data_IF_389911460821
#
_entry.id   IF_389911460821
#
_cell.length_a   1.000
_cell.length_b   1.000
_cell.length_c   1.000
_cell.angle_alpha   90.00
_cell.angle_beta   90.00
_cell.angle_gamma   90.00
#
_symmetry.space_group_name_H-M   'P 1'
#
loop_
_entity.id
_entity.type
_entity.pdbx_description
1 polymer ?
#
# COMPACT_ATOMS: atom_id res chain seq x y z
N UNK A 1 -15.87 -21.36 0.49
CA UNK A 1 -14.84 -21.17 -0.50
C UNK A 1 -13.63 -20.60 -0.44
N UNK A 2 -12.71 -21.22 0.05
CA UNK A 2 -11.12 -20.29 0.19
C UNK A 2 -11.37 -19.66 -0.66
N UNK A 3 -10.58 -18.20 -0.40
CA UNK A 3 -10.42 -17.08 -1.73
C UNK A 3 -9.02 -17.70 -1.93
N UNK A 4 -8.76 -17.67 -3.48
CA UNK A 4 -7.43 -17.97 -4.05
C UNK A 4 -7.03 -16.83 -4.53
N UNK A 5 -6.11 -16.19 -4.08
CA UNK A 5 -5.24 -14.64 -4.12
C UNK A 5 -5.25 -14.23 -5.87
N UNK A 6 -5.65 -13.38 -6.63
CA UNK A 6 -5.41 -13.22 -8.29
C UNK A 6 -4.55 -12.31 -8.33
N UNK A 7 -3.12 -12.82 -9.02
CA UNK A 7 -1.75 -12.12 -9.45
C UNK A 7 -2.25 -11.40 -10.20
N UNK A 8 -1.91 -10.23 -11.39
CA UNK A 8 -1.70 -10.05 -12.37
C UNK A 8 -0.16 -9.71 -12.70
N UNK A 9 0.06 -9.88 -13.80
CA UNK A 9 1.75 -9.75 -13.89
C UNK A 9 1.99 -8.86 -15.32
N UNK A 10 2.52 -7.90 -14.99
CA UNK A 10 2.63 -6.91 -16.20
C UNK A 10 4.36 -6.89 -16.30
N UNK A 11 4.58 -7.27 -17.98
CA UNK A 11 6.08 -7.10 -18.00
C UNK A 11 5.98 -7.38 -19.75
N UNK A 12 7.12 -6.52 -20.13
CA UNK A 12 7.03 -6.65 -21.56
C UNK A 12 7.84 -8.05 -21.94
N UNK A 13 8.46 -8.67 -20.96
CA UNK A 13 9.54 -9.92 -21.23
C UNK A 13 8.31 -11.01 -21.41
N UNK A 14 7.91 -12.07 -22.50
CA UNK A 14 7.21 -12.68 -22.30
C UNK A 14 7.96 -14.32 -21.38
N UNK A 15 9.36 -14.26 -21.66
CA UNK A 15 9.85 -15.37 -20.79
C UNK A 15 9.77 -15.03 -19.26
N UNK A 16 9.35 -14.01 -18.86
CA UNK A 16 9.56 -13.41 -17.23
C UNK A 16 8.27 -13.83 -17.09
N UNK A 17 7.45 -13.40 -17.63
CA UNK A 17 5.66 -13.82 -17.11
C UNK A 17 5.43 -14.69 -17.62
N UNK A 18 6.28 -15.83 -18.13
CA UNK A 18 5.53 -16.96 -18.51
C UNK A 18 6.56 -17.88 -16.76
N UNK A 19 7.56 -17.58 -16.47
CA UNK A 19 7.95 -18.46 -15.49
C UNK A 19 7.70 -17.89 -14.18
N UNK A 20 7.11 -16.20 -13.82
CA UNK A 20 6.70 -15.88 -12.94
C UNK A 20 5.91 -16.13 -12.40
N UNK A 21 4.47 -16.22 -14.17
CA UNK A 21 3.08 -17.30 -13.84
C UNK A 21 2.89 -18.60 -13.12
N UNK A 22 3.66 -19.16 -14.06
CA UNK A 22 4.10 -20.80 -13.53
C UNK A 22 4.52 -21.34 -11.95
N UNK A 23 5.49 -20.13 -11.87
CA UNK A 23 5.62 -20.33 -10.15
C UNK A 23 4.83 -19.52 -9.38
N UNK A 24 4.08 -18.90 -9.56
CA UNK A 24 3.43 -18.35 -8.24
C UNK A 24 2.07 -19.72 -8.68
N UNK A 25 1.28 -20.06 -9.64
CA UNK A 25 0.07 -21.00 -10.12
C UNK A 25 0.66 -22.40 -9.13
N UNK A 26 2.04 -22.42 -9.55
CA UNK A 26 2.64 -23.82 -8.81
C UNK A 26 2.28 -23.86 -7.04
N UNK A 27 2.41 -22.53 -6.60
CA UNK A 27 2.29 -22.15 -5.45
C UNK A 27 0.60 -21.81 -4.87
N UNK A 28 -0.34 -22.40 -5.75
CA UNK A 28 -1.57 -22.04 -5.43
C UNK A 28 -2.19 -20.50 -5.58
N UNK A 29 -1.24 -19.33 -6.05
CA UNK A 29 -1.91 -18.38 -6.39
C UNK A 29 -2.65 -18.38 -7.77
N UNK A 30 -3.60 -18.10 -8.02
CA UNK A 30 -4.40 -17.22 -9.91
C UNK A 30 -3.65 -16.51 -10.21
N UNK A 31 -3.07 -16.75 -11.47
CA UNK A 31 -2.28 -15.50 -12.24
C UNK A 31 -2.90 -15.26 -13.52
N UNK A 32 -3.00 -14.06 -13.99
CA UNK A 32 -2.91 -13.69 -14.80
C UNK A 32 -2.16 -12.55 -15.69
N UNK A 33 -1.57 -12.51 -17.45
CA UNK A 33 -0.42 -11.86 -17.27
C UNK A 33 -1.34 -10.77 -18.45
N UNK A 34 -0.02 -9.44 -18.41
CA UNK A 34 -0.28 -8.53 -19.27
C UNK A 34 0.41 -7.99 -20.01
N UNK A 35 1.23 -7.82 -21.49
CA UNK A 35 2.67 -7.51 -22.22
C UNK A 35 3.26 -5.60 -22.06
N UNK A 36 1.68 -5.17 -21.46
CA UNK A 36 1.71 -3.44 -21.66
C UNK A 36 0.84 -3.19 -21.30
N UNK A 37 0.70 -1.76 -20.69
CA UNK A 37 0.09 -0.98 -19.66
C UNK A 37 -1.77 -0.68 -20.89
N UNK A 38 -2.27 -1.35 -21.65
CA UNK A 38 -3.07 -0.91 -22.66
C UNK A 38 -3.48 -2.91 -22.28
N UNK A 39 -2.38 -3.66 -22.56
CA UNK A 39 -3.60 -4.74 -21.62
C UNK A 39 -3.87 -5.51 -20.42
N UNK A 40 -2.91 -4.13 -19.58
CA UNK A 40 -2.97 -4.14 -18.12
C UNK A 40 -4.51 -4.21 -18.01
N UNK A 41 -5.16 -2.32 -18.44
CA UNK A 41 -6.50 -1.27 -18.30
C UNK A 41 -7.27 -2.62 -18.86
N UNK A 42 -7.47 -3.17 -20.30
CA UNK A 42 -8.35 -3.86 -20.98
C UNK A 42 -8.15 -4.81 -19.93
N UNK A 43 -7.83 -5.73 -18.82
CA UNK A 43 -7.63 -6.75 -18.26
C UNK A 43 -8.51 -6.21 -16.72
N UNK A 44 -8.45 -5.36 -16.16
CA UNK A 44 -8.29 -4.52 -14.99
C UNK A 44 -10.25 -4.30 -14.96
N UNK A 45 -10.16 -3.73 -16.17
CA UNK A 45 -11.62 -3.00 -16.97
C UNK A 45 -13.16 -4.26 -16.88
N UNK A 46 -12.20 -5.49 -16.86
CA UNK A 46 -13.11 -6.99 -17.10
C UNK A 46 -12.89 -7.97 -15.74
N UNK A 47 -11.98 -7.62 -14.59
CA UNK A 47 -11.18 -8.50 -13.60
C UNK A 47 -11.19 -7.62 -12.78
N UNK A 48 -10.89 -8.45 -11.30
CA UNK A 48 -10.01 -7.79 -9.53
C UNK A 48 -9.26 -8.64 -9.93
N UNK A 49 -8.07 -8.14 -9.15
CA UNK A 49 -7.27 -8.73 -8.98
C UNK A 49 -6.50 -8.33 -7.33
N UNK A 50 -6.06 -9.12 -6.96
CA UNK A 50 -5.80 -8.59 -5.63
C UNK A 50 -4.25 -8.23 -5.24
N UNK A 51 -3.24 -8.31 -6.07
CA UNK A 51 -1.85 -7.56 -6.10
C UNK A 51 -1.49 -7.23 -7.79
N UNK A 52 -0.55 -6.59 -7.69
CA UNK A 52 -0.41 -6.21 -9.79
C UNK A 52 1.30 -6.54 -9.09
N UNK A 53 1.96 -7.43 -9.78
CA UNK A 53 3.62 -7.52 -10.29
C UNK A 53 3.76 -6.59 -11.16
N UNK A 54 4.26 -5.06 -11.09
CA UNK A 54 4.24 -4.27 -12.44
C UNK A 54 5.84 -4.16 -12.76
N UNK A 55 6.61 -4.48 -13.93
CA UNK A 55 7.86 -3.62 -14.68
C UNK A 55 7.88 -2.40 -14.73
N UNK A 56 8.70 -2.02 -14.17
CA UNK A 56 9.17 -0.70 -13.94
C UNK A 56 9.27 -0.07 -15.67
N UNK A 57 10.58 -0.89 -16.53
CA UNK A 57 11.22 -0.68 -17.70
C UNK A 57 10.60 -1.57 -18.35
N UNK A 58 9.43 -0.64 -19.46
CA UNK A 58 8.42 -1.67 -20.26
C UNK A 58 8.59 -0.34 -21.52
N UNK A 59 8.97 -0.56 -22.85
CA UNK A 59 9.06 0.09 -24.20
C UNK A 59 7.71 1.00 -24.39
N UNK A 60 7.59 1.93 -24.64
CA UNK A 60 6.83 2.82 -25.05
C UNK A 60 5.91 3.26 -23.65
N UNK A 61 5.76 2.60 -22.63
CA UNK A 61 5.30 3.49 -21.55
C UNK A 61 5.64 2.66 -20.16
N UNK A 62 6.26 4.07 -19.18
CA UNK A 62 7.08 3.98 -18.11
C UNK A 62 5.81 2.90 -17.07
N UNK A 63 6.31 1.78 -16.55
CA UNK A 63 5.63 1.48 -15.34
C UNK A 63 4.84 2.29 -13.95
N UNK A 64 6.20 3.53 -13.94
CA UNK A 64 5.87 4.50 -13.09
C UNK A 64 4.56 5.36 -13.10
N UNK A 65 4.95 5.52 -14.43
CA UNK A 65 3.60 6.43 -14.59
C UNK A 65 1.91 5.27 -14.57
N UNK A 66 2.58 4.26 -15.14
CA UNK A 66 1.13 3.07 -14.85
C UNK A 66 0.50 3.43 -13.02
N UNK A 67 1.60 2.99 -12.42
CA UNK A 67 1.49 2.75 -10.94
C UNK A 67 0.33 4.24 -10.71
N UNK A 68 1.30 5.20 -11.21
CA UNK A 68 0.55 6.81 -10.78
C UNK A 68 -0.95 6.68 -11.43
N UNK A 69 -1.49 6.13 -12.59
CA UNK A 69 -2.34 6.21 -12.89
C UNK A 69 -3.24 5.18 -12.58
N UNK A 70 -3.07 3.78 -12.22
CA UNK A 70 -3.61 3.02 -10.85
C UNK A 70 -3.87 3.68 -9.78
N UNK A 71 -3.20 4.51 -9.16
CA UNK A 71 -3.63 5.48 -7.69
C UNK A 71 -4.06 6.40 -8.10
N UNK A 72 -4.49 7.07 -9.15
CA UNK A 72 -5.32 8.21 -9.18
C UNK A 72 -7.08 7.36 -9.78
N UNK A 73 -6.84 5.96 -10.02
CA UNK A 73 -7.88 5.29 -11.05
C UNK A 73 -8.52 4.56 -9.73
N UNK A 74 -9.80 3.82 -10.57
CA UNK A 74 -10.60 2.92 -9.48
C UNK A 74 -9.88 1.61 -9.09
N UNK A 75 -8.50 1.64 -9.21
CA UNK A 75 -7.65 0.41 -8.77
C UNK A 75 -6.53 0.82 -7.86
N UNK A 76 -6.67 1.99 -7.80
CA UNK A 76 -5.90 2.99 -6.13
C UNK A 76 -5.78 2.46 -5.31
N UNK A 77 -6.19 1.47 -4.58
CA UNK A 77 -6.39 0.46 -3.92
C UNK A 77 -5.88 -0.72 -3.58
N UNK A 78 -5.84 -1.10 -4.79
CA UNK A 78 -4.93 -2.64 -5.24
C UNK A 78 -3.25 -2.70 -4.78
N UNK A 79 -2.88 -3.66 -4.47
CA UNK A 79 -1.58 -3.57 -3.76
C UNK A 79 -0.23 -3.53 -5.18
N UNK A 80 0.41 -3.03 -5.29
CA UNK A 80 1.39 -3.39 -6.38
C UNK A 80 2.94 -3.09 -6.04
N UNK A 81 3.28 -4.51 -6.40
CA UNK A 81 4.89 -4.80 -6.10
C UNK A 81 5.56 -4.79 -7.72
N UNK A 82 6.47 -3.20 -7.51
CA UNK A 82 7.46 -3.22 -8.63
C UNK A 82 8.40 -3.82 -8.83
N UNK A 83 8.63 -4.31 -10.09
CA UNK A 83 10.44 -5.08 -10.64
C UNK A 83 10.73 -3.81 -11.01
N UNK A 84 12.29 -3.88 -10.75
CA UNK A 84 13.04 -2.98 -11.44
C UNK A 84 14.46 -3.11 -11.96
N UNK A 85 14.77 -2.99 -12.90
CA UNK A 85 16.33 -3.05 -13.48
C UNK A 85 17.11 -2.36 -12.22
N UNK A 86 16.86 -0.91 -11.94
CA UNK A 86 18.33 -0.79 -11.08
C UNK A 86 17.92 -0.78 -9.55
N UNK A 87 18.84 -1.18 -9.12
CA UNK A 87 19.55 -1.01 -7.67
C UNK A 87 19.42 0.23 -7.25
N UNK A 88 19.26 1.47 -7.97
CA UNK A 88 19.72 2.60 -7.03
C UNK A 88 18.79 3.02 -6.41
N UNK A 89 19.15 3.70 -5.51
CA UNK A 89 18.50 3.32 -4.05
C UNK A 89 17.35 5.04 -4.54
N UNK A 90 17.52 5.69 -5.82
CA UNK A 90 17.05 6.53 -5.78
C UNK A 90 15.66 6.05 -6.64
N UNK A 91 15.97 5.16 -7.68
CA UNK A 91 14.86 4.70 -8.30
C UNK A 91 13.24 4.08 -7.13
N UNK A 92 14.35 3.35 -6.23
CA UNK A 92 13.57 2.68 -4.93
C UNK A 92 12.34 3.80 -4.36
N UNK A 93 12.86 4.95 -4.31
CA UNK A 93 12.37 5.97 -3.66
C UNK A 93 11.53 6.73 -4.59
N UNK A 94 11.56 7.00 -5.77
CA UNK A 94 10.70 7.74 -6.74
C UNK A 94 10.00 5.95 -6.88
N UNK A 95 9.71 5.01 -6.92
CA UNK A 95 8.77 4.17 -7.00
C UNK A 95 7.73 3.84 -5.92
N UNK A 96 8.27 4.65 -4.53
CA UNK A 96 7.40 4.49 -3.26
C UNK A 96 6.63 5.60 -3.66
N UNK A 97 7.55 6.84 -3.73
CA UNK A 97 6.71 8.00 -4.25
C UNK A 97 5.15 8.20 -5.16
N UNK A 98 5.30 6.72 -6.24
CA UNK A 98 4.58 6.70 -6.89
C UNK A 98 3.86 5.73 -6.61
N UNK A 99 3.46 5.24 -5.25
CA UNK A 99 2.46 4.21 -4.50
C UNK A 99 2.47 2.65 -4.89
N UNK A 100 3.48 2.51 -4.90
CA UNK A 100 4.34 1.43 -5.21
C UNK A 100 3.74 0.48 -3.32
N UNK A 101 3.47 -0.79 -3.13
CA UNK A 101 3.44 -1.02 -1.82
C UNK A 101 4.80 -1.82 -1.60
N UNK A 102 5.80 -1.96 -2.46
CA UNK A 102 6.93 -2.91 -2.23
C UNK A 102 7.81 -3.23 -3.83
N UNK A 103 8.86 -3.14 -3.64
CA UNK A 103 9.49 -3.03 -4.63
C UNK A 103 11.11 -4.57 -4.77
N UNK A 104 11.19 -5.09 -5.67
CA UNK A 104 12.21 -5.83 -6.10
C UNK A 104 13.10 -5.95 -7.31
N UNK A 105 14.21 -5.82 -7.33
CA UNK A 105 15.23 -5.71 -8.12
C UNK A 105 15.70 -6.71 -8.93
N UNK A 106 15.53 -6.93 -10.45
CA UNK A 106 15.84 -7.86 -11.11
C UNK A 106 17.60 -7.54 -11.29
N UNK A 107 17.91 -8.83 -11.48
CA UNK A 107 17.72 -10.43 -11.13
C UNK A 107 17.23 -10.79 -10.23
N UNK A 108 15.85 -11.08 -10.18
CA UNK A 108 15.35 -11.60 -8.64
C UNK A 108 15.49 -13.27 -8.72
N UNK A 109 15.37 -13.78 -7.55
CA UNK A 109 15.01 -15.65 -7.12
C UNK A 109 12.95 -15.04 -7.23
N UNK A 110 12.31 -16.44 -7.77
CA UNK A 110 10.91 -16.17 -8.07
C UNK A 110 10.32 -16.57 -6.60
N UNK A 111 11.62 -17.39 -5.64
CA UNK A 111 11.28 -17.61 -4.03
C UNK A 111 10.72 -16.53 -3.39
N UNK A 112 11.84 -15.61 -3.66
CA UNK A 112 11.81 -13.94 -3.33
C UNK A 112 10.42 -13.39 -3.94
N UNK A 113 9.76 -13.27 -4.76
CA UNK A 113 8.99 -12.64 -5.44
C UNK A 113 7.39 -13.54 -4.97
N UNK A 114 7.52 -14.86 -4.63
CA UNK A 114 6.56 -15.13 -3.55
C UNK A 114 6.82 -14.74 -2.09
N UNK A 115 7.44 -14.64 -1.62
CA UNK A 115 7.61 -14.34 -0.15
C UNK A 115 7.63 -12.37 -0.56
N UNK A 116 7.68 -11.87 -0.77
CA UNK A 116 7.29 -10.31 -1.34
C UNK A 116 5.75 -10.43 -1.31
N UNK A 117 4.89 -10.94 -2.46
CA UNK A 117 3.67 -11.14 -2.69
C UNK A 117 2.88 -11.31 -1.99
N UNK A 118 3.20 -12.69 -0.59
CA UNK A 118 2.34 -13.32 0.12
C UNK A 118 2.86 -12.20 1.45
N UNK A 119 4.23 -11.19 1.69
CA UNK A 119 4.03 -10.24 2.99
C UNK A 119 2.91 -9.17 2.16
N UNK A 120 2.76 -8.86 1.26
CA UNK A 120 1.85 -7.78 0.49
C UNK A 120 0.48 -7.81 1.05
N UNK A 121 0.23 -8.92 0.57
CA UNK A 121 -1.23 -9.55 0.67
C UNK A 121 -1.60 -9.23 2.14
N UNK A 122 -0.70 -10.55 2.94
CA UNK A 122 -0.99 -10.13 4.23
C UNK A 122 -0.87 -8.88 4.91
N UNK A 123 -0.03 -8.26 4.69
CA UNK A 123 -0.76 -7.24 5.20
C UNK A 123 -1.38 -6.10 5.17
N UNK A 124 -1.94 -6.15 3.74
CA UNK A 124 -3.74 -5.70 3.02
C UNK A 124 -4.32 -6.26 4.35
N UNK A 125 -4.36 -7.78 4.65
CA UNK A 125 -5.28 -8.40 4.70
C UNK A 125 -5.15 -8.34 6.64
N UNK A 126 -4.18 -8.31 6.99
CA UNK A 126 -4.14 -8.20 8.45
C UNK A 126 -3.38 -7.31 8.78
N UNK A 127 -4.14 -6.62 10.23
CA UNK A 127 -3.10 -5.97 10.86
C UNK A 127 -2.33 -6.73 11.30
N UNK A 128 -0.72 -6.01 11.92
CA UNK A 128 -0.21 -6.44 12.87
C UNK A 128 -0.94 -6.59 13.82
N UNK A 129 -0.67 -7.80 14.88
CA UNK A 129 -0.88 -8.31 15.59
C UNK A 129 -1.43 -7.10 17.07
N UNK A 130 -0.10 -6.50 16.99
CA UNK A 130 -0.46 -5.52 17.98
C UNK A 130 -1.41 -4.40 17.65
N UNK A 131 -2.44 -4.33 16.27
CA UNK A 131 -3.30 -3.51 16.48
C UNK A 131 -4.85 -4.53 15.60
N UNK A 132 -4.60 -5.71 15.79
CA UNK A 132 -6.07 -6.23 15.99
C UNK A 132 -6.75 -6.29 17.73
N UNK A 133 -7.33 -4.94 17.41
CA UNK A 133 -8.30 -4.43 18.47
C UNK A 133 -9.51 -5.04 17.46
N UNK A 134 -10.51 -5.94 18.73
CA UNK A 134 -11.60 -6.39 18.61
C UNK A 134 -12.08 -6.91 17.72
N UNK A 135 -12.90 -7.86 17.66
CA UNK A 135 -13.74 -8.51 15.69
C UNK A 135 -14.95 -7.71 15.58
N UNK A 136 -15.39 -6.85 16.83
CA UNK A 136 -16.66 -5.89 16.61
C UNK A 136 -16.08 -4.72 15.53
N UNK A 137 -16.36 -4.45 14.73
CA UNK A 137 -16.56 -3.12 13.47
C UNK A 137 -16.63 -2.01 14.17
N UNK A 138 -15.53 -1.31 14.28
CA UNK A 138 -15.29 0.01 14.85
C UNK A 138 -15.69 1.15 14.11
N UNK A 139 -16.15 2.51 14.05
CA UNK A 139 -15.94 3.17 13.14
C UNK A 139 -14.85 4.52 14.18
N UNK A 140 -13.83 4.89 13.51
CA UNK A 140 -12.75 5.58 14.12
C UNK A 140 -13.25 6.86 13.51
N UNK A 141 -13.53 8.09 14.82
CA UNK A 141 -13.56 9.28 14.80
C UNK A 141 -12.33 10.21 14.54
N UNK A 142 -11.71 11.02 14.59
CA UNK A 142 -10.87 11.99 14.51
C UNK A 142 -11.01 12.68 13.55
N UNK A 143 -11.38 14.22 14.40
CA UNK A 143 -11.57 15.68 13.36
C UNK A 143 -12.78 15.43 13.11
N UNK A 144 -12.31 15.60 11.47
CA UNK A 144 -13.42 15.60 10.25
C UNK A 144 -13.93 14.03 9.72
N UNK A 145 -13.12 13.20 10.27
CA UNK A 145 -12.54 12.00 9.31
C UNK A 145 -13.34 10.85 10.23
N UNK A 146 -13.83 9.88 9.23
CA UNK A 146 -13.82 8.77 10.18
C UNK A 146 -13.57 7.37 9.29
N UNK A 147 -12.89 6.39 9.98
CA UNK A 147 -12.60 5.27 9.59
C UNK A 147 -13.54 3.91 9.39
N UNK A 148 -13.80 3.32 9.00
CA UNK A 148 -14.46 2.46 9.13
C UNK A 148 -13.28 0.95 8.70
N UNK A 149 -13.47 0.87 10.30
CA UNK A 149 -12.16 -0.49 10.29
C UNK A 149 -12.28 -2.02 9.42
N UNK A 150 -13.56 -2.11 9.56
CA UNK A 150 -14.37 -3.23 8.60
C UNK A 150 -13.82 -2.65 7.10
N UNK A 151 -14.40 -2.04 6.55
CA UNK A 151 -14.27 -1.59 5.05
C UNK A 151 -13.00 -1.29 4.48
N UNK A 152 -12.42 -0.62 5.85
CA UNK A 152 -10.96 -0.07 5.75
C UNK A 152 -11.42 0.88 4.53
N UNK A 153 -12.12 2.02 4.51
CA UNK A 153 -12.67 3.04 3.92
C UNK A 153 -12.50 4.23 5.13
N UNK A 154 -11.64 5.40 4.26
CA UNK A 154 -11.37 6.29 5.45
C UNK A 154 -12.61 7.37 4.16
N UNK A 155 -13.43 7.77 5.31
CA UNK A 155 -14.90 9.14 5.00
C UNK A 155 -14.31 10.50 5.47
N UNK A 156 -14.66 11.24 4.18
CA UNK A 156 -14.68 13.23 4.87
C UNK A 156 -15.95 13.42 5.41
N UNK A 157 -16.08 14.54 6.20
CA UNK A 157 -17.17 15.38 6.77
C UNK A 157 -18.28 15.13 6.13
N UNK A 158 -18.34 14.89 4.39
CA UNK A 158 -19.47 14.83 3.41
C UNK A 158 -19.49 13.28 3.39
N UNK A 159 -19.08 12.25 3.85
CA UNK A 159 -19.50 10.77 3.90
C UNK A 159 -19.08 10.30 2.28
N UNK A 160 -17.52 10.97 1.55
CA UNK A 160 -17.41 10.42 0.71
C UNK A 160 -16.18 10.13 1.09
N UNK A 161 -16.15 8.61 0.46
CA UNK A 161 -15.37 8.21 0.69
C UNK A 161 -13.57 8.18 -0.10
N UNK A 162 -12.69 7.95 0.67
CA UNK A 162 -11.14 8.50 0.74
C UNK A 162 -10.68 7.21 0.36
N UNK A 163 -10.32 6.75 -0.47
CA UNK A 163 -9.54 5.08 -0.45
C UNK A 163 -7.65 6.01 -0.61
N UNK A 164 -7.55 4.83 0.64
CA UNK A 164 -5.91 4.40 1.17
C UNK A 164 -5.15 3.17 0.12
N UNK A 165 -4.22 3.78 -0.31
CA UNK A 165 -3.28 2.07 -0.46
C UNK A 165 -3.39 1.56 1.18
N UNK A 166 -3.11 0.13 0.84
CA UNK A 166 -2.66 -0.67 2.20
C UNK A 166 -1.46 0.04 2.91
N UNK A 167 -0.36 0.66 2.70
CA UNK A 167 0.33 1.36 3.33
C UNK A 167 0.08 2.37 4.18
N UNK A 168 -0.66 3.46 3.12
CA UNK A 168 -1.39 4.52 3.61
C UNK A 168 -1.98 4.20 5.18
N UNK A 169 -3.60 2.93 4.84
CA UNK A 169 -4.19 2.78 5.94
C UNK A 169 -3.63 2.04 7.24
N UNK A 170 -3.05 1.58 6.70
CA UNK A 170 -1.27 1.16 8.40
C UNK A 170 -0.92 2.23 8.96
N UNK A 171 -0.40 2.97 8.38
CA UNK A 171 0.28 4.23 8.94
C UNK A 171 -0.72 4.84 9.90
N UNK A 172 -1.41 5.14 8.97
CA UNK A 172 -3.45 5.69 10.03
C UNK A 172 -3.65 5.11 10.74
N UNK A 173 -3.79 3.66 11.04
CA UNK A 173 -3.98 2.97 12.21
C UNK A 173 -2.46 2.98 13.59
N UNK A 174 -1.83 3.10 12.49
CA UNK A 174 -0.61 3.48 13.81
C UNK A 174 -1.03 4.48 14.21
N UNK A 175 -1.38 5.55 13.78
CA UNK A 175 -1.44 6.93 14.25
C UNK A 175 -2.83 6.88 15.30
N UNK A 176 -3.53 6.60 14.04
CA UNK A 176 -5.02 6.34 15.75
C UNK A 176 -5.20 5.30 16.60
N UNK A 177 -3.99 4.61 16.68
CA UNK A 177 -3.97 3.63 17.67
C UNK A 177 -2.63 4.15 18.85
N UNK A 178 -2.27 5.10 18.17
CA UNK A 178 -1.80 5.98 19.72
C UNK A 178 -1.36 7.52 19.18
N UNK A 179 -2.83 8.01 19.71
CA UNK A 179 -2.87 9.25 19.49
C UNK A 179 -2.58 10.16 20.37
N UNK A 180 -2.07 11.90 19.96
CA UNK A 180 -1.20 12.72 20.46
C UNK A 180 0.23 11.87 21.01
N UNK A 181 0.67 10.82 20.58
CA UNK A 181 1.75 10.34 20.86
C UNK A 181 3.06 10.45 19.77
N UNK A 182 3.99 11.12 19.92
CA UNK A 182 5.54 11.08 19.14
C UNK A 182 5.98 9.91 18.44
N UNK A 183 5.61 9.28 17.88
CA UNK A 183 6.14 8.43 16.93
C UNK A 183 7.70 8.64 16.61
N UNK A 184 8.56 7.89 16.48
CA UNK A 184 9.93 8.11 15.70
C UNK A 184 9.86 7.17 14.49
N UNK A 185 10.95 7.49 13.38
CA UNK A 185 10.41 6.84 12.09
C UNK A 185 10.79 5.46 12.02
N UNK A 186 11.63 4.49 13.05
CA UNK A 186 11.89 3.20 13.78
C UNK A 186 10.66 2.89 13.99
N UNK A 187 9.75 3.25 15.20
CA UNK A 187 8.86 3.16 15.53
C UNK A 187 7.66 3.11 14.47
N UNK A 188 7.57 4.08 13.26
CA UNK A 188 6.39 3.91 12.58
C UNK A 188 6.89 2.93 11.48
N UNK A 189 7.92 2.76 11.19
CA UNK A 189 8.55 1.44 10.40
C UNK A 189 8.05 0.09 10.98
N UNK A 190 8.46 -0.13 11.85
CA UNK A 190 8.34 -1.40 13.06
C UNK A 190 7.01 -1.68 13.07
N UNK A 191 6.00 -0.42 13.20
CA UNK A 191 4.24 -0.81 13.68
C UNK A 191 3.74 -0.79 12.13
N UNK A 192 4.29 -0.27 11.39
CA UNK A 192 3.71 -0.37 10.33
C UNK A 192 3.91 -1.09 9.42
N UNK A 193 5.15 -2.21 9.62
CA UNK A 193 5.76 -3.03 8.43
C UNK A 193 6.21 -4.79 9.14
N UNK A 194 6.38 -4.59 10.63
CA UNK A 194 6.65 -5.74 10.96
C UNK A 194 7.73 -5.86 11.74
N UNK A 195 8.39 -6.95 11.51
CA UNK A 195 9.76 -7.16 12.07
C UNK A 195 11.12 -7.48 10.98
N UNK A 196 10.15 -7.28 9.95
CA UNK A 196 10.75 -7.70 8.24
C UNK A 196 11.29 -6.11 8.03
N UNK A 197 11.43 -5.29 8.85
CA UNK A 197 11.87 -3.74 8.33
C UNK A 197 13.13 -3.59 8.29
N UNK A 198 13.78 -4.32 7.68
CA UNK A 198 15.50 -4.13 7.52
C UNK A 198 15.92 -3.13 6.50
N UNK A 199 15.30 -2.57 5.38
CA UNK A 199 15.80 -1.73 4.70
C UNK A 199 15.10 0.04 4.08
N UNK A 200 14.20 0.75 4.89
CA UNK A 200 13.78 1.89 4.05
C UNK A 200 13.45 2.70 5.25
N UNK A 201 14.02 3.14 6.03
CA UNK A 201 14.11 4.41 7.03
C UNK A 201 13.47 6.16 6.30
N UNK A 202 13.55 6.05 4.89
CA UNK A 202 12.98 7.61 3.87
C UNK A 202 11.72 6.73 3.42
N UNK A 203 11.17 5.67 3.32
CA UNK A 203 10.01 5.66 3.01
C UNK A 203 9.01 6.18 3.74
N UNK A 204 9.01 6.07 5.13
CA UNK A 204 7.82 6.56 6.39
C UNK A 204 7.52 8.16 5.75
N UNK A 205 8.98 9.33 5.39
CA UNK A 205 8.39 10.72 5.49
C UNK A 205 7.68 10.52 4.15
N UNK A 206 7.74 9.83 2.78
CA UNK A 206 6.43 9.92 1.80
C UNK A 206 5.75 9.33 2.09
N UNK A 207 5.52 8.42 2.78
CA UNK A 207 4.18 7.21 3.43
C UNK A 207 3.46 8.52 4.02
N UNK A 208 4.08 9.46 4.69
CA UNK A 208 3.37 10.81 5.68
C UNK A 208 2.99 11.53 5.19
N UNK A 209 3.84 12.08 3.99
CA UNK A 209 3.14 13.08 2.71
C UNK A 209 2.44 12.70 1.97
N UNK A 210 1.76 11.10 1.90
CA UNK A 210 0.90 10.91 1.05
C UNK A 210 -0.25 10.79 1.65
N UNK A 211 0.01 10.84 3.06
CA UNK A 211 -1.34 10.45 3.85
C UNK A 211 -2.31 11.55 4.21
N UNK A 212 -1.10 12.32 3.89
CA UNK A 212 -1.16 14.10 4.42
C UNK A 212 -1.90 14.51 3.50
N UNK A 213 -1.82 14.48 2.11
CA UNK A 213 -2.41 14.41 0.90
C UNK A 213 -4.09 13.81 0.57
N UNK A 214 -3.98 12.58 1.45
CA UNK A 214 -5.40 12.20 1.96
C UNK A 214 -6.09 12.74 2.42
N UNK A 215 -5.67 13.39 3.51
CA UNK A 215 -6.10 13.94 4.95
C UNK A 215 -6.37 15.58 4.31
N UNK A 216 -6.00 15.91 2.91
CA UNK A 216 -5.97 17.41 2.70
C UNK A 216 -5.57 18.40 3.83
N UNK A 217 -4.14 17.38 4.69
CA UNK A 217 -3.95 18.02 5.77
C UNK A 217 -2.40 18.72 5.11
N UNK A 218 -1.98 20.24 5.23
CA UNK A 218 -0.90 20.76 4.57
C UNK A 218 0.03 20.71 5.61
N UNK A 219 1.18 20.17 4.92
CA UNK A 219 2.60 20.18 5.34
C UNK A 219 3.02 21.20 6.39
N UNK A 220 2.56 22.71 5.51
CA UNK A 220 3.23 23.63 6.31
C UNK A 220 2.46 24.12 7.27
N UNK A 221 0.80 23.62 8.12
CA UNK A 221 0.57 24.21 8.61
C UNK A 221 -0.42 22.94 8.92
N UNK A 222 0.22 21.50 9.46
CA UNK A 222 -0.55 20.43 9.28
C UNK A 222 -1.22 20.73 10.85
N UNK A 223 -2.96 19.81 10.57
CA UNK A 223 -4.02 19.83 11.13
C UNK A 223 -3.99 18.16 12.10
N UNK A 224 -3.77 17.15 11.54
CA UNK A 224 -3.70 15.89 11.64
C UNK A 224 -2.20 15.44 12.05
N UNK A 225 -1.37 15.74 10.93
CA UNK A 225 -0.45 14.84 11.34
C UNK A 225 0.40 15.97 11.16
N UNK A 226 0.99 16.29 13.19
CA UNK A 226 2.40 16.93 12.60
C UNK A 226 3.43 16.82 12.76
N UNK A 227 5.02 17.26 12.20
CA UNK A 227 6.38 16.80 12.26
C UNK A 227 6.83 17.51 13.52
N UNK A 228 7.42 16.56 14.32
CA UNK A 228 8.04 17.13 15.86
C UNK A 228 9.59 16.85 15.13
N UNK A 229 10.50 18.20 15.02
CA UNK A 229 11.59 17.94 14.43
C UNK A 229 12.45 17.28 15.34
N UNK A 230 13.43 16.78 14.79
CA UNK A 230 13.78 15.30 15.30
C UNK A 230 13.74 14.24 15.93
N UNK A 231 12.22 14.34 16.56
CA UNK A 231 11.65 13.31 17.22
C UNK A 231 10.85 11.99 16.06
N UNK A 232 9.97 12.64 15.01
CA UNK A 232 8.95 12.17 14.55
C UNK A 232 7.55 12.58 13.82
N UNK A 233 6.72 12.13 13.72
CA UNK A 233 5.51 12.21 13.86
C UNK A 233 4.42 12.35 14.90
N UNK A 234 3.19 13.17 14.73
CA UNK A 234 2.42 12.53 15.94
C UNK A 234 1.05 13.33 15.01
N UNK A 235 -0.05 12.34 15.43
CA UNK A 235 -1.50 12.82 15.39
C UNK A 235 -1.72 13.60 16.21
N UNK A 236 -2.11 14.64 15.68
CA UNK A 236 -2.34 16.14 16.91
C UNK A 236 -4.13 16.16 17.11
N UNK A 237 -4.77 15.55 16.71
CA UNK A 237 -6.43 15.23 17.14
C UNK A 237 -6.47 14.14 18.06
N UNK A 238 -7.95 13.95 18.61
CA UNK A 238 -8.33 13.05 19.66
C UNK A 238 -8.99 11.77 19.09
N UNK A 239 -8.73 10.55 19.25
CA UNK A 239 -9.69 9.74 18.52
C UNK A 239 -10.57 8.98 19.78
N UNK A 240 -12.44 9.48 18.75
CA UNK A 240 -13.41 8.81 19.12
C UNK A 240 -13.72 7.51 18.82
N UNK A 241 -14.53 6.32 19.16
CA UNK A 241 -14.56 5.36 18.97
C UNK A 241 -15.95 5.09 18.77
N UNK A 242 -16.49 5.35 17.77
CA UNK A 242 -18.47 5.00 17.59
C UNK A 242 -18.66 3.67 17.59
N UNK A 243 -18.89 2.87 17.96
CA UNK A 243 -19.86 1.69 17.98
C UNK A 243 -20.87 2.00 16.72
N UNK A 244 -20.54 1.21 15.68
CA UNK A 244 -21.69 0.98 14.72
C UNK A 244 -23.32 0.58 15.06
N UNK A 245 -24.01 1.57 14.99
CA UNK A 245 -25.86 1.40 15.24
C UNK A 245 -25.95 0.35 14.41
N UNK A 246 -26.26 -0.34 15.53
CA UNK A 246 -27.26 -2.04 15.54
C UNK A 246 -28.39 -1.62 13.64
#
# INVERSE_FOLDING_TARGET
MEHVDHILIVDDDREIRDLVSSYLAKNGLRTSTAADGRQMRSFLDANSVDLIVLDVMMPGQDGLALCRELRAGKHKATPILMLTARSDEMDRVIGLEMGADDYLSKPFAARELLARINAVLRRTRMLPPNLQISEAGQILTFGTWRLDTVRRHLLDAQGTEVALSGAEYRLLRVFIDHPQRVLNRDQLLNLTQGRDAELFDRSIDLLVSRLRQRLGDDAREPTYIKTVRSEGYVLSVPVEITEPRS
#
